data_IF_558900232695
#
_entry.id   IF_558900232695
#
_cell.length_a   1.000
_cell.length_b   1.000
_cell.length_c   1.000
_cell.angle_alpha   90.00
_cell.angle_beta   90.00
_cell.angle_gamma   90.00
#
_symmetry.space_group_name_H-M   'P 1'
#
loop_
_entity.id
_entity.type
_entity.pdbx_description
1 polymer ?
#
# COMPACT_ATOMS: atom_id res chain seq x y z
N UNK A 1 13.44 -68.13 30.56
CA UNK A 1 13.01 -66.95 30.21
C UNK A 1 13.12 -66.82 28.89
N UNK A 2 12.30 -66.15 27.72
CA UNK A 2 13.00 -65.99 26.14
C UNK A 2 11.95 -64.69 26.55
N UNK A 3 13.36 -63.34 26.07
CA UNK A 3 12.53 -61.99 25.91
C UNK A 3 12.31 -62.14 24.40
N UNK A 4 11.24 -61.88 24.15
CA UNK A 4 11.02 -61.52 22.31
C UNK A 4 10.56 -59.91 22.29
N UNK A 5 11.85 -59.51 21.37
CA UNK A 5 11.69 -58.25 20.70
C UNK A 5 11.20 -57.49 19.81
N UNK A 6 9.67 -56.65 19.90
CA UNK A 6 8.84 -56.45 19.15
C UNK A 6 9.74 -55.00 18.70
N UNK A 7 9.90 -54.99 17.43
CA UNK A 7 10.47 -54.24 16.28
C UNK A 7 9.68 -53.68 15.65
N UNK A 8 9.20 -52.33 16.63
CA UNK A 8 8.32 -50.99 15.83
C UNK A 8 9.03 -50.05 15.37
N UNK A 9 8.71 -50.62 13.46
CA UNK A 9 8.66 -50.09 12.60
C UNK A 9 7.69 -48.68 11.60
N UNK A 10 8.38 -47.93 12.14
CA UNK A 10 7.90 -46.21 12.40
C UNK A 10 7.76 -46.22 10.56
N UNK A 11 6.88 -45.86 10.11
CA UNK A 11 6.77 -45.94 8.28
C UNK A 11 6.24 -43.63 8.58
N UNK A 12 7.39 -43.23 8.47
CA UNK A 12 7.45 -41.96 7.89
C UNK A 12 6.59 -41.35 6.91
N UNK A 13 5.30 -41.15 6.38
CA UNK A 13 4.74 -40.69 5.42
C UNK A 13 5.19 -39.19 5.00
N UNK A 14 6.25 -38.89 4.36
CA UNK A 14 6.71 -37.51 4.07
C UNK A 14 5.65 -36.97 3.00
N UNK A 15 4.77 -36.06 3.58
CA UNK A 15 3.77 -35.51 3.07
C UNK A 15 4.72 -34.33 2.04
N UNK A 16 4.85 -34.29 0.99
CA UNK A 16 5.16 -33.22 -0.22
C UNK A 16 4.33 -32.28 -0.17
N UNK A 17 4.10 -31.25 0.71
CA UNK A 17 3.34 -30.37 0.05
C UNK A 17 3.46 -29.24 -1.14
N UNK A 18 2.97 -29.75 -2.65
CA UNK A 18 3.43 -29.35 -3.29
C UNK A 18 2.93 -27.94 -3.52
N UNK A 19 3.24 -26.81 -3.24
CA UNK A 19 3.23 -25.74 -3.79
C UNK A 19 1.98 -25.47 -5.46
N UNK A 20 0.98 -24.86 -5.06
CA UNK A 20 0.04 -24.69 -6.51
C UNK A 20 0.72 -23.83 -7.58
N UNK A 21 1.46 -24.59 -8.70
CA UNK A 21 1.79 -23.34 -9.49
C UNK A 21 0.48 -23.11 -10.29
N UNK A 22 0.64 -21.76 -10.06
CA UNK A 22 -0.66 -21.40 -10.64
C UNK A 22 0.25 -20.75 -11.72
N UNK A 23 -0.98 -21.92 -13.33
CA UNK A 23 -0.76 -21.12 -14.25
C UNK A 23 -1.37 -19.73 -14.62
N UNK A 24 -0.45 -18.75 -15.29
CA UNK A 24 -0.81 -17.71 -15.62
C UNK A 24 -1.92 -17.61 -16.64
N UNK A 25 -2.29 -18.66 -17.37
CA UNK A 25 -3.43 -18.75 -18.15
C UNK A 25 -4.91 -19.15 -18.08
N UNK A 26 -4.79 -19.85 -16.90
CA UNK A 26 -5.86 -19.81 -16.62
C UNK A 26 -6.78 -18.65 -15.05
N UNK A 27 -5.58 -17.51 -15.20
CA UNK A 27 -5.96 -15.99 -14.31
C UNK A 27 -6.92 -14.93 -15.35
N UNK A 28 -7.20 -15.26 -16.78
CA UNK A 28 -7.46 -14.14 -16.78
C UNK A 28 -9.12 -14.61 -17.66
N UNK A 29 -9.68 -15.72 -16.78
CA UNK A 29 -10.54 -16.05 -17.40
C UNK A 29 -11.82 -15.54 -16.52
N UNK A 30 -11.26 -15.30 -15.33
CA UNK A 30 -11.84 -14.70 -14.03
C UNK A 30 -12.12 -13.61 -13.44
N UNK A 31 -11.84 -12.17 -14.84
CA UNK A 31 -12.27 -10.73 -14.75
C UNK A 31 -13.51 -10.65 -14.86
N UNK A 32 -13.91 -9.67 -14.81
CA UNK A 32 -15.90 -9.44 -14.94
C UNK A 32 -15.86 -9.26 -16.55
N UNK A 33 -16.17 -8.84 -17.37
CA UNK A 33 -16.09 -8.54 -18.81
C UNK A 33 -15.93 -7.05 -18.85
N UNK A 34 -17.01 -6.47 -18.10
CA UNK A 34 -16.85 -4.59 -17.47
C UNK A 34 -15.31 -4.41 -17.09
N UNK A 35 -14.70 -5.23 -16.52
CA UNK A 35 -13.05 -4.85 -15.48
C UNK A 35 -11.87 -4.77 -16.66
N UNK A 36 -12.06 -5.38 -17.81
CA UNK A 36 -11.36 -6.26 -18.53
C UNK A 36 -10.55 -4.62 -19.20
N UNK A 37 -11.34 -4.00 -19.57
CA UNK A 37 -10.29 -2.48 -20.32
C UNK A 37 -9.61 -2.31 -19.76
N UNK A 38 -9.65 -2.10 -18.17
CA UNK A 38 -8.83 -1.41 -17.39
C UNK A 38 -7.79 -2.38 -16.69
N UNK A 39 -7.82 -3.24 -16.84
CA UNK A 39 -6.78 -4.31 -17.24
C UNK A 39 -5.58 -3.67 -18.28
N UNK A 40 -4.53 -3.97 -17.40
CA UNK A 40 -3.11 -3.63 -18.27
C UNK A 40 -2.00 -2.99 -17.50
N UNK A 41 -0.90 -2.62 -18.30
CA UNK A 41 0.47 -1.88 -17.92
C UNK A 41 0.12 -0.02 -18.23
N UNK A 42 -0.91 -0.03 -18.57
CA UNK A 42 -1.02 1.49 -19.69
C UNK A 42 -1.65 2.14 -18.25
N UNK A 43 -1.26 3.72 -18.93
CA UNK A 43 -1.90 4.65 -17.69
C UNK A 43 -3.40 4.61 -17.02
N UNK A 44 -3.50 4.58 -16.05
CA UNK A 44 -4.46 4.43 -15.23
C UNK A 44 -5.37 2.94 -15.41
N UNK A 45 -4.69 1.99 -16.00
CA UNK A 45 -4.87 0.48 -16.11
C UNK A 45 -4.08 -0.59 -14.83
N UNK A 46 -4.56 -1.60 -14.25
CA UNK A 46 -4.26 -1.95 -13.01
C UNK A 46 -3.66 -3.21 -13.81
N UNK A 47 -2.55 -3.83 -13.77
CA UNK A 47 -1.96 -5.06 -13.87
C UNK A 47 -2.29 -6.43 -13.74
N UNK A 48 -2.42 -7.41 -14.22
CA UNK A 48 -2.86 -8.34 -14.03
C UNK A 48 -2.59 -8.96 -12.34
N UNK A 49 -1.43 -9.10 -12.29
CA UNK A 49 -1.10 -10.11 -11.04
C UNK A 49 -1.83 -8.78 -9.61
N UNK A 50 -1.66 -7.50 -10.03
CA UNK A 50 -2.01 -6.48 -9.12
C UNK A 50 -3.89 -6.56 -8.68
N UNK A 51 -4.02 -7.16 -9.87
CA UNK A 51 -5.80 -6.82 -9.99
C UNK A 51 -5.88 -8.40 -9.23
N UNK A 52 -5.58 -8.99 -9.66
CA UNK A 52 -6.05 -10.60 -9.22
C UNK A 52 -6.08 -11.29 -7.63
N UNK A 53 -4.82 -10.07 -7.38
CA UNK A 53 -4.07 -10.69 -5.44
C UNK A 53 -5.39 -9.92 -4.81
N UNK A 54 -5.36 -8.66 -5.43
CA UNK A 54 -6.85 -7.98 -4.42
C UNK A 54 -7.81 -8.49 -4.33
N UNK A 55 -8.28 -8.80 -5.98
CA UNK A 55 -9.72 -9.78 -5.63
C UNK A 55 -9.91 -10.74 -5.04
N UNK A 56 -8.64 -11.55 -4.75
CA UNK A 56 -8.74 -12.74 -3.73
C UNK A 56 -8.42 -12.65 -2.46
N UNK A 57 -7.63 -11.85 -2.17
CA UNK A 57 -7.79 -11.11 -0.90
C UNK A 57 -9.46 -9.89 -0.40
N UNK A 58 -10.19 -9.53 -0.96
CA UNK A 58 -11.04 -9.58 -0.78
C UNK A 58 -12.20 -10.45 -0.66
N UNK A 59 -11.95 -11.10 -1.77
CA UNK A 59 -13.19 -12.24 -1.81
C UNK A 59 -13.23 -13.23 -0.36
N UNK A 60 -11.67 -13.50 0.11
CA UNK A 60 -11.42 -14.27 1.47
C UNK A 60 -11.74 -13.24 2.65
N UNK A 61 -11.57 -12.17 2.47
CA UNK A 61 -11.67 -11.18 3.91
C UNK A 61 -13.58 -11.12 4.00
N UNK A 62 -14.30 -11.18 2.34
CA UNK A 62 -15.48 -11.08 2.60
C UNK A 62 -16.02 -12.53 3.00
N UNK A 63 -15.84 -13.80 2.58
CA UNK A 63 -16.25 -14.56 3.48
C UNK A 63 -15.64 -14.97 4.79
N UNK A 64 -14.76 -14.52 4.87
CA UNK A 64 -14.33 -14.61 6.95
C UNK A 64 -15.57 -13.35 7.54
N UNK A 65 -16.57 -12.56 6.52
CA UNK A 65 -17.57 -11.74 7.59
C UNK A 65 -16.09 -10.34 7.72
N UNK A 66 -14.97 -10.61 7.30
CA UNK A 66 -13.91 -9.16 8.12
C UNK A 66 -14.40 -7.78 7.59
N UNK A 67 -15.17 -7.69 6.65
CA UNK A 67 -15.13 -6.63 5.73
C UNK A 67 -16.79 -6.44 5.04
N UNK A 68 -17.00 -5.25 4.87
CA UNK A 68 -18.21 -5.00 4.62
C UNK A 68 -18.84 -4.20 3.35
N UNK A 69 -17.93 -3.60 3.45
CA UNK A 69 -18.00 -2.36 1.79
C UNK A 69 -17.73 -3.12 0.46
N UNK A 70 -18.70 -2.70 -0.56
CA UNK A 70 -18.56 -3.46 -1.65
C UNK A 70 -17.59 -2.82 -2.51
N UNK A 71 -16.98 -2.21 -2.05
CA UNK A 71 -15.56 -1.84 -3.32
C UNK A 71 -14.33 -2.57 -2.21
N UNK A 72 -13.19 -2.52 -2.73
CA UNK A 72 -11.87 -2.87 -2.29
C UNK A 72 -10.71 -2.13 -3.32
N UNK A 73 -9.30 -1.95 -2.60
CA UNK A 73 -8.89 -0.77 -2.71
C UNK A 73 -7.54 -1.85 -3.20
N UNK A 74 -6.73 -1.23 -4.59
CA UNK A 74 -5.00 -1.97 -5.26
C UNK A 74 -4.43 -0.83 -4.99
N UNK A 75 -2.95 -1.33 -5.08
CA UNK A 75 -1.81 -0.41 -4.97
C UNK A 75 -1.21 -1.34 -5.70
N UNK A 76 -0.13 -0.17 -7.35
CA UNK A 76 0.51 -1.20 -7.72
C UNK A 76 2.03 0.12 -7.40
N UNK A 77 2.76 -0.51 -6.52
CA UNK A 77 4.00 0.96 -6.14
C UNK A 77 4.93 0.71 -6.76
N UNK A 78 5.39 -0.17 -7.97
CA UNK A 78 6.01 -0.47 -8.94
C UNK A 78 5.83 0.67 -10.15
N UNK A 79 4.93 1.45 -9.89
CA UNK A 79 4.71 2.40 -10.88
C UNK A 79 4.90 3.87 -10.86
N UNK A 80 5.98 4.68 -11.66
CA UNK A 80 6.33 5.89 -11.23
C UNK A 80 5.11 6.29 -10.59
N UNK A 81 5.74 7.56 -9.95
CA UNK A 81 4.92 8.85 -8.95
C UNK A 81 4.54 9.80 -9.91
N UNK A 82 5.10 10.58 -10.99
CA UNK A 82 4.64 11.06 -11.78
C UNK A 82 4.90 10.28 -13.17
N UNK A 83 3.99 10.12 -13.80
CA UNK A 83 3.94 10.62 -15.81
C UNK A 83 3.56 11.68 -16.18
N UNK A 84 4.90 12.36 -16.58
CA UNK A 84 5.30 13.47 -17.01
C UNK A 84 4.70 14.84 -16.29
N UNK A 85 3.68 15.50 -17.16
CA UNK A 85 2.65 16.77 -16.22
C UNK A 85 1.95 16.06 -15.09
N UNK A 86 1.40 14.67 -14.84
CA UNK A 86 0.50 14.07 -14.05
C UNK A 86 1.09 13.02 -12.66
N UNK A 87 0.51 13.31 -11.85
CA UNK A 87 0.67 12.21 -10.70
C UNK A 87 0.63 10.75 -11.13
N UNK A 88 1.33 9.52 -11.20
CA UNK A 88 1.13 8.30 -11.34
C UNK A 88 0.29 7.85 -10.85
N UNK A 89 -1.11 6.95 -11.84
CA UNK A 89 -2.28 6.46 -11.48
C UNK A 89 -1.77 5.40 -10.87
N UNK A 90 -1.50 4.85 -9.63
CA UNK A 90 -1.00 3.42 -9.10
C UNK A 90 -2.11 3.11 -7.67
N UNK A 91 -2.90 3.79 -7.50
CA UNK A 91 -4.31 3.64 -6.79
C UNK A 91 -5.51 3.14 -7.16
N UNK A 92 -6.08 1.81 -7.15
CA UNK A 92 -7.10 1.34 -7.67
C UNK A 92 -7.97 1.54 -6.59
N UNK A 93 -9.43 1.86 -6.87
CA UNK A 93 -10.63 1.48 -6.42
C UNK A 93 -11.62 0.90 -7.23
N UNK A 94 -12.27 -0.31 -6.51
CA UNK A 94 -12.77 -1.37 -7.44
C UNK A 94 -14.00 -1.06 -6.63
N UNK A 95 -14.96 -1.68 -7.21
CA UNK A 95 -16.90 -1.75 -6.91
C UNK A 95 -17.22 -2.59 -7.73
N UNK A 96 -17.12 -4.06 -7.21
CA UNK A 96 -17.41 -4.97 -8.70
C UNK A 96 -18.75 -4.85 -8.73
N UNK A 97 -19.77 -4.54 -7.71
CA UNK A 97 -21.04 -4.01 -7.36
C UNK A 97 -21.69 -3.15 -8.71
N UNK A 98 -21.16 -2.32 -8.49
CA UNK A 98 -21.61 -0.96 -9.24
C UNK A 98 -20.97 -0.74 -10.44
N UNK A 99 -19.88 -1.92 -11.43
CA UNK A 99 -19.22 -1.48 -12.03
C UNK A 99 -18.29 -0.54 -12.14
N UNK A 100 -17.67 -0.10 -11.11
CA UNK A 100 -16.76 1.50 -11.25
C UNK A 100 -15.68 0.51 -11.09
N UNK A 101 -14.82 1.64 -11.75
CA UNK A 101 -13.18 1.31 -11.44
C UNK A 101 -12.80 2.96 -11.27
N UNK A 102 -11.58 3.53 -10.55
CA UNK A 102 -10.99 4.84 -10.48
C UNK A 102 -9.43 3.97 -10.40
N UNK A 103 -8.49 5.14 -11.25
CA UNK A 103 -7.80 5.03 -10.81
C UNK A 103 -7.09 6.32 -10.36
N UNK A 104 -6.49 6.60 -9.68
CA UNK A 104 -6.04 7.67 -8.91
C UNK A 104 -4.40 7.84 -8.45
N UNK A 105 -3.72 8.81 -8.38
CA UNK A 105 -2.08 8.81 -8.03
C UNK A 105 -2.30 8.40 -5.81
N UNK A 106 -1.12 7.91 -6.05
CA UNK A 106 -0.81 7.90 -4.46
C UNK A 106 0.96 7.62 -4.25
N UNK A 107 0.97 8.72 -2.77
CA UNK A 107 2.30 8.18 -2.73
C UNK A 107 2.75 7.07 -2.32
N UNK A 108 4.10 6.36 -1.88
CA UNK A 108 4.72 4.99 -1.59
C UNK A 108 5.98 5.71 -0.39
N UNK A 109 6.03 5.00 0.30
CA UNK A 109 7.68 5.04 1.36
C UNK A 109 8.65 5.53 0.63
N UNK A 110 8.86 7.05 1.10
CA UNK A 110 10.58 7.81 0.32
C UNK A 110 11.84 7.15 0.86
N UNK A 111 11.61 5.77 2.12
CA UNK A 111 12.82 5.18 2.48
C UNK A 111 13.79 6.32 2.95
N UNK A 112 14.77 5.84 3.59
CA UNK A 112 15.72 6.58 4.30
C UNK A 112 16.95 6.19 4.53
N UNK A 113 18.63 6.45 4.78
CA UNK A 113 19.22 6.05 5.24
C UNK A 113 19.70 6.01 6.26
N UNK A 114 19.70 4.70 6.79
CA UNK A 114 20.10 4.03 8.02
C UNK A 114 21.54 4.07 8.45
N UNK A 115 22.06 4.91 8.85
CA UNK A 115 23.62 5.00 9.20
C UNK A 115 23.96 3.59 9.96
N UNK A 116 25.14 3.13 9.15
CA UNK A 116 25.97 2.08 9.52
C UNK A 116 24.59 0.50 9.03
N UNK A 117 23.71 0.46 8.78
CA UNK A 117 22.88 -0.44 8.19
C UNK A 117 22.44 -0.72 6.87
N UNK A 118 21.99 0.29 6.48
CA UNK A 118 21.56 0.17 4.93
C UNK A 118 21.48 1.57 4.67
N UNK A 119 21.01 1.94 3.02
CA UNK A 119 20.33 2.92 2.50
C UNK A 119 19.35 2.41 1.58
N UNK A 120 17.86 2.68 2.14
CA UNK A 120 16.98 2.35 1.79
C UNK A 120 16.08 3.18 0.97
N UNK A 121 16.58 4.78 0.64
CA UNK A 121 16.37 5.79 -0.07
C UNK A 121 15.59 5.84 -1.32
N UNK A 122 14.41 5.53 -1.60
CA UNK A 122 13.79 5.75 -2.70
C UNK A 122 14.08 6.79 -3.65
N UNK A 123 13.96 6.64 -5.13
CA UNK A 123 13.54 7.96 -5.69
C UNK A 123 12.59 8.63 -6.21
N UNK A 124 12.93 9.93 -6.70
CA UNK A 124 11.64 10.70 -6.41
C UNK A 124 10.38 10.14 -7.10
N UNK A 125 10.45 9.46 -8.56
CA UNK A 125 9.57 9.17 -9.59
C UNK A 125 9.72 7.21 -9.51
N UNK A 126 10.64 6.49 -8.94
CA UNK A 126 10.31 4.99 -8.89
C UNK A 126 10.94 4.60 -7.69
N UNK A 127 9.75 3.57 -6.85
CA UNK A 127 10.09 3.18 -6.00
C UNK A 127 11.15 1.64 -6.21
N UNK A 128 12.69 1.45 -5.50
CA UNK A 128 13.47 0.29 -5.65
C UNK A 128 13.23 -1.10 -4.17
N UNK A 129 13.47 0.38 -3.19
CA UNK A 129 12.90 -0.60 -1.90
C UNK A 129 11.26 -0.37 -1.50
N UNK A 130 11.62 -2.12 -0.73
CA UNK A 130 9.84 -2.07 -0.32
C UNK A 130 10.37 -2.82 1.10
N UNK A 131 9.79 -2.67 2.43
CA UNK A 131 10.22 -3.25 3.27
C UNK A 131 9.02 -3.36 4.88
N UNK A 132 9.27 -4.02 5.76
CA UNK A 132 8.45 -3.34 6.83
C UNK A 132 9.52 -3.40 7.65
N UNK A 133 10.65 -3.48 8.19
CA UNK A 133 11.60 -2.73 8.79
C UNK A 133 11.22 -1.78 9.35
N UNK A 134 11.06 -1.36 10.77
CA UNK A 134 10.82 -0.36 11.84
C UNK A 134 11.59 1.45 11.15
N UNK A 135 11.49 2.19 11.11
CA UNK A 135 11.63 3.30 11.36
C UNK A 135 12.33 3.45 9.50
N UNK A 136 12.48 2.52 8.55
CA UNK A 136 12.72 2.56 7.57
C UNK A 136 11.96 3.37 6.53
N UNK A 137 10.84 4.04 7.04
CA UNK A 137 10.01 4.32 6.12
C UNK A 137 9.62 3.92 4.47
N UNK A 138 9.86 2.77 5.10
CA UNK A 138 9.71 2.14 3.45
C UNK A 138 7.42 1.60 3.29
N UNK A 139 6.87 1.81 2.12
CA UNK A 139 6.06 0.73 1.78
C UNK A 139 6.64 -0.73 1.63
N UNK A 140 5.40 -1.15 2.86
CA UNK A 140 5.65 -2.43 2.42
C UNK A 140 4.35 -3.47 1.72
N UNK A 141 4.90 -4.26 0.95
CA UNK A 141 3.70 -4.58 0.00
C UNK A 141 2.93 -5.98 1.07
N UNK A 142 1.53 -6.43 0.29
CA UNK A 142 0.77 -7.37 0.83
C UNK A 142 -0.22 -7.02 1.10
N UNK A 143 -0.95 -7.50 2.26
CA UNK A 143 -2.24 -7.41 2.57
C UNK A 143 -2.71 -6.34 3.71
N UNK A 144 -3.82 -5.76 3.71
CA UNK A 144 -4.47 -4.70 4.45
C UNK A 144 -5.59 -5.07 4.76
N UNK A 145 -6.16 -4.35 5.07
CA UNK A 145 -7.96 -3.85 6.18
C UNK A 145 -7.98 -2.30 6.19
N UNK A 146 -8.53 -1.81 5.78
CA UNK A 146 -9.10 -0.79 6.50
C UNK A 146 -9.56 -0.83 7.82
N UNK A 147 -8.86 0.26 8.66
CA UNK A 147 -9.40 0.07 10.31
C UNK A 147 -9.89 1.54 10.33
N UNK A 148 -10.10 2.01 11.85
CA UNK A 148 -10.97 3.16 11.97
C UNK A 148 -9.51 4.67 11.43
N UNK A 149 -10.58 5.51 10.92
CA UNK A 149 -10.46 7.24 10.97
C UNK A 149 -10.21 7.90 11.98
N UNK A 150 -8.65 8.30 12.05
CA UNK A 150 -8.65 9.12 13.31
C UNK A 150 -8.05 10.78 12.62
N UNK A 151 -8.15 11.46 13.19
CA UNK A 151 -7.10 12.99 13.28
C UNK A 151 -6.25 12.78 13.44
N UNK A 152 -5.30 13.16 12.42
CA UNK A 152 -3.52 12.96 12.76
C UNK A 152 -3.38 14.24 13.05
N UNK A 153 -3.61 15.17 12.72
CA UNK A 153 -3.52 16.83 13.00
C UNK A 153 -4.61 17.32 12.88
N UNK A 154 -4.86 18.69 13.65
CA UNK A 154 -5.47 19.79 13.80
C UNK A 154 -4.59 21.07 14.13
N UNK A 155 -5.26 22.00 13.53
CA UNK A 155 -5.03 23.52 14.05
C UNK A 155 -4.87 24.71 12.19
N UNK A 156 -4.70 25.16 12.81
CA UNK A 156 -4.42 26.93 11.26
C UNK A 156 -3.03 26.77 10.78
N UNK A 157 -3.65 26.71 9.50
CA UNK A 157 -2.64 26.49 8.20
C UNK A 157 -2.79 28.40 7.96
N UNK A 158 -1.58 29.15 7.56
CA UNK A 158 -1.22 29.36 6.14
C UNK A 158 -1.68 28.98 4.70
N UNK A 159 -3.17 29.78 4.15
CA UNK A 159 -3.10 29.44 3.15
C UNK A 159 -3.34 30.75 2.47
N UNK A 160 -2.77 31.30 1.03
CA UNK A 160 -2.92 32.19 0.42
C UNK A 160 -2.89 33.91 1.49
N UNK A 161 -2.06 33.55 2.30
CA UNK A 161 -2.04 34.42 3.53
C UNK A 161 -2.22 34.39 4.70
N UNK A 162 -3.59 33.66 4.32
CA UNK A 162 -4.54 33.65 5.64
C UNK A 162 -4.29 32.64 6.58
N UNK A 163 -4.60 32.48 7.76
CA UNK A 163 -4.53 31.48 8.74
C UNK A 163 -6.04 30.52 8.58
N UNK A 164 -6.07 29.32 7.76
CA UNK A 164 -7.29 28.71 7.95
C UNK A 164 -7.54 27.11 9.12
N UNK A 165 -8.51 27.53 9.74
CA UNK A 165 -8.59 25.89 10.02
C UNK A 165 -8.82 24.64 9.08
N UNK A 166 -8.05 23.47 9.73
CA UNK A 166 -7.15 22.12 8.87
C UNK A 166 -7.30 21.09 10.22
N UNK A 167 -8.04 20.18 9.47
CA UNK A 167 -7.95 18.85 10.23
C UNK A 167 -7.85 18.10 9.02
N UNK A 168 -6.05 17.08 9.28
CA UNK A 168 -5.83 15.99 8.82
C UNK A 168 -6.45 14.80 9.16
N UNK A 169 -7.28 13.83 8.04
CA UNK A 169 -7.87 12.92 8.75
C UNK A 169 -6.52 11.42 8.17
N UNK A 170 -7.08 10.51 8.98
CA UNK A 170 -5.68 9.56 8.96
C UNK A 170 -6.79 7.96 8.92
N UNK A 171 -6.42 7.20 7.71
CA UNK A 171 -7.05 5.54 7.96
C UNK A 171 -5.94 5.04 8.30
N UNK A 172 -6.18 4.11 9.40
CA UNK A 172 -5.25 3.12 9.94
C UNK A 172 -5.33 1.90 8.83
N UNK A 173 -4.30 1.67 8.92
CA UNK A 173 -4.38 -0.37 7.93
C UNK A 173 -4.00 -1.33 9.09
N UNK A 174 -4.31 -2.11 8.97
CA UNK A 174 -3.88 -3.56 9.45
C UNK A 174 -3.75 -4.85 8.78
N UNK A 175 -2.54 -4.85 8.92
CA UNK A 175 -1.77 -5.44 8.26
C UNK A 175 -1.95 -7.43 8.62
N UNK A 176 -1.25 -8.08 7.44
CA UNK A 176 -0.94 -9.41 7.49
C UNK A 176 -0.30 -9.88 7.20
N UNK A 177 0.19 -11.41 7.79
CA UNK A 177 1.66 -11.96 7.23
C UNK A 177 3.18 -10.78 7.22
N UNK A 178 3.81 -10.49 6.21
CA UNK A 178 5.03 -9.28 6.25
C UNK A 178 4.04 -8.27 6.31
N UNK A 179 3.37 -7.69 6.60
CA UNK A 179 2.46 -6.36 6.78
C UNK A 179 1.98 -6.19 8.36
N UNK A 180 2.01 -7.73 8.87
CA UNK A 180 1.40 -7.38 10.53
C UNK A 180 1.68 -6.43 11.28
N UNK A 181 3.16 -5.89 11.35
CA UNK A 181 3.15 -4.86 12.27
C UNK A 181 2.72 -2.91 11.47
N UNK A 182 1.78 -3.13 10.71
CA UNK A 182 1.72 -1.72 10.04
C UNK A 182 0.57 -1.02 11.07
N UNK A 183 0.17 -1.35 12.31
CA UNK A 183 -0.31 -0.32 13.25
C UNK A 183 0.90 -0.09 14.24
N UNK A 184 1.52 -0.97 14.44
CA UNK A 184 3.03 -0.27 15.07
C UNK A 184 3.67 0.63 14.43
N UNK A 185 4.06 0.64 12.80
CA UNK A 185 4.35 1.24 12.04
C UNK A 185 3.60 2.75 11.57
N UNK A 186 2.62 3.03 12.41
CA UNK A 186 1.72 3.41 11.98
C UNK A 186 1.39 3.83 10.24
N UNK A 187 1.21 2.25 9.52
CA UNK A 187 1.19 2.49 8.08
C UNK A 187 -0.45 3.24 7.95
N UNK A 188 -0.83 3.60 7.39
CA UNK A 188 -2.32 4.09 6.54
C UNK A 188 -2.36 4.97 5.55
N UNK A 189 -3.62 5.86 5.07
CA UNK A 189 -4.02 6.46 4.49
C UNK A 189 -4.28 7.70 4.85
N UNK A 190 -3.81 8.79 4.29
CA UNK A 190 -4.21 10.17 4.39
C UNK A 190 -3.83 11.33 2.88
N UNK A 191 -4.29 12.09 3.43
CA UNK A 191 -4.15 13.55 2.54
C UNK A 191 -2.53 13.56 2.21
N UNK A 192 -2.33 14.28 0.96
CA UNK A 192 -0.97 14.08 0.73
C UNK A 192 -0.63 15.90 0.78
N UNK A 193 -0.89 15.86 2.26
CA UNK A 193 -0.56 17.32 2.75
C UNK A 193 0.30 17.39 3.80
N UNK A 194 1.49 18.46 3.72
CA UNK A 194 2.86 18.28 4.41
C UNK A 194 2.58 19.65 5.60
N UNK A 195 2.78 19.81 6.96
CA UNK A 195 2.88 20.69 7.53
C UNK A 195 3.69 21.18 8.03
N UNK A 196 4.14 22.35 7.31
CA UNK A 196 5.68 23.48 8.25
C UNK A 196 5.00 23.99 9.15
N UNK A 197 5.63 23.43 10.46
CA UNK A 197 5.38 24.44 11.86
C UNK A 197 5.96 26.05 11.83
N UNK A 198 5.00 26.29 12.36
CA UNK A 198 5.40 27.86 13.04
C UNK A 198 5.53 28.12 14.24
N UNK A 199 4.36 27.52 15.36
CA UNK A 199 4.38 27.74 16.48
C UNK A 199 3.20 27.49 16.95
N UNK A 200 2.93 27.19 18.34
CA UNK A 200 2.20 26.55 19.48
C UNK A 200 1.26 27.81 19.71
N UNK A 201 0.35 27.96 20.18
CA UNK A 201 -0.84 29.47 21.00
C UNK A 201 -1.25 28.62 21.57
N UNK A 202 -1.25 29.23 23.12
CA UNK A 202 -2.07 28.68 24.00
C UNK A 202 -4.06 29.47 23.82
N UNK A 203 -4.33 28.49 23.74
CA UNK A 203 -6.16 28.82 23.48
C UNK A 203 -6.78 27.24 23.89
N UNK A 204 -7.26 27.16 25.09
CA UNK A 204 -7.68 25.68 25.33
C UNK A 204 -9.44 26.15 24.73
N UNK A 205 -9.74 26.97 24.63
CA UNK A 205 -11.03 27.19 24.07
C UNK A 205 -11.28 26.65 22.59
N UNK A 206 -10.03 26.61 21.74
CA UNK A 206 -10.41 26.71 20.66
C UNK A 206 -11.02 24.71 20.43
N UNK A 207 -11.29 24.74 19.13
CA UNK A 207 -11.90 22.87 18.85
C UNK A 207 -10.69 22.20 18.57
N UNK A 208 -9.42 23.08 17.89
CA UNK A 208 -8.27 22.68 17.46
C UNK A 208 -7.15 22.69 18.22
N UNK A 209 -7.72 23.07 20.24
CA UNK A 209 -6.70 22.85 21.30
C UNK A 209 -6.46 20.99 20.86
N UNK A 210 -5.11 21.20 21.46
CA UNK A 210 -4.64 19.67 21.98
C UNK A 210 -5.09 19.77 23.42
N UNK A 211 -4.55 18.01 23.86
CA UNK A 211 -4.70 18.10 25.70
C UNK A 211 -3.93 18.97 26.78
N UNK A 212 -3.42 19.88 25.74
CA UNK A 212 -2.77 21.05 26.88
C UNK A 212 -3.24 22.15 26.44
N UNK A 213 -4.25 22.54 25.86
CA UNK A 213 -5.02 23.83 25.11
C UNK A 213 -3.73 24.39 24.05
N UNK A 214 -3.29 23.56 23.49
CA UNK A 214 -2.07 24.68 22.35
C UNK A 214 -3.18 24.36 21.42
N UNK A 215 -3.14 25.14 20.56
CA UNK A 215 -3.32 25.23 19.06
C UNK A 215 -2.31 25.70 18.07
N UNK A 216 -1.96 24.71 17.20
CA UNK A 216 -0.67 24.66 16.33
C UNK A 216 -1.20 25.50 14.89
N UNK A 217 0.11 26.51 15.12
CA UNK A 217 -0.13 27.34 13.68
C UNK A 217 1.05 26.70 12.56
N UNK A 218 0.95 26.85 11.59
CA UNK A 218 1.51 25.94 9.99
C UNK A 218 1.33 26.87 9.08
N UNK A 219 2.37 26.70 8.28
CA UNK A 219 1.98 26.65 6.76
C UNK A 219 1.57 25.28 6.08
N UNK A 220 0.62 25.21 5.07
CA UNK A 220 -0.09 23.95 4.46
C UNK A 220 0.46 23.70 2.98
N UNK A 221 1.71 22.81 3.00
CA UNK A 221 2.17 22.45 1.42
C UNK A 221 1.77 21.29 1.58
N UNK A 222 0.60 21.67 -0.15
CA UNK A 222 0.53 20.00 -0.99
C UNK A 222 1.59 19.48 -1.49
N UNK A 223 1.88 18.33 -0.84
CA UNK A 223 2.73 17.52 -1.10
C UNK A 223 2.58 16.71 -2.53
N UNK A 224 2.93 17.05 -3.45
CA UNK A 224 2.63 15.95 -4.68
C UNK A 224 3.84 15.09 -5.22
N UNK A 225 4.83 15.05 -4.44
CA UNK A 225 5.74 14.27 -4.91
C UNK A 225 5.60 12.56 -4.92
N UNK A 226 4.30 12.48 -4.36
CA UNK A 226 3.90 11.03 -4.38
C UNK A 226 4.63 9.70 -3.47
N UNK A 227 5.17 10.39 -2.61
CA UNK A 227 6.15 9.94 -1.73
C UNK A 227 5.38 10.19 0.22
N UNK A 228 5.85 9.01 0.87
CA UNK A 228 4.92 9.75 2.35
C UNK A 228 6.79 8.85 3.10
N UNK A 229 5.96 8.55 4.46
CA UNK A 229 6.72 7.77 5.42
C UNK A 229 6.19 6.51 5.32
N UNK A 230 5.83 5.74 4.57
CA UNK A 230 5.42 4.24 3.95
C UNK A 230 4.26 4.28 4.00
N UNK A 231 3.28 5.84 4.00
CA UNK A 231 1.70 5.14 4.24
C UNK A 231 1.47 5.13 2.50
N UNK A 232 0.32 5.39 2.37
CA UNK A 232 -0.26 5.66 1.27
C UNK A 232 -0.95 7.24 1.23
N UNK A 233 -0.95 8.28 0.58
CA UNK A 233 -1.53 9.19 0.23
C UNK A 233 -1.74 9.43 -0.76
N UNK A 234 -3.05 10.32 -0.80
CA UNK A 234 -4.15 10.56 -2.09
C UNK A 234 -3.77 12.12 -2.13
N UNK A 235 -4.13 12.83 -3.16
CA UNK A 235 -4.53 14.11 -3.35
C UNK A 235 -5.28 14.61 -1.89
N UNK A 236 -5.86 15.79 -2.18
CA UNK A 236 -6.38 16.69 -0.64
C UNK A 236 -8.06 16.08 -1.73
N UNK A 237 -8.05 16.02 -2.88
CA UNK A 237 -9.58 16.36 -3.65
C UNK A 237 -9.72 14.31 -3.75
N UNK A 238 -8.84 13.62 -3.72
CA UNK A 238 -9.42 12.60 -3.51
C UNK A 238 -9.29 11.58 -2.38
N UNK A 239 -8.84 12.11 -1.40
CA UNK A 239 -9.13 11.50 -0.10
C UNK A 239 -10.40 11.88 0.74
N UNK A 240 -10.99 13.23 0.90
CA UNK A 240 -12.80 12.78 1.40
C UNK A 240 -13.41 12.01 0.89
N UNK A 241 -13.48 11.45 -0.56
CA UNK A 241 -14.65 10.44 -1.14
C UNK A 241 -13.78 9.01 -0.17
N UNK A 242 -12.49 8.60 -0.35
CA UNK A 242 -11.84 7.49 0.17
C UNK A 242 -12.35 7.23 1.53
N UNK A 243 -11.76 8.38 2.27
CA UNK A 243 -12.41 8.10 3.90
C UNK A 243 -13.76 8.44 3.64
N UNK A 244 -14.77 8.84 3.64
CA UNK A 244 -16.43 8.63 3.58
C UNK A 244 -16.62 7.08 3.09
N UNK A 245 -15.71 6.35 2.23
CA UNK A 245 -16.19 5.02 1.33
C UNK A 245 -15.80 4.74 2.46
N UNK A 246 -14.72 4.12 3.01
CA UNK A 246 -14.60 3.33 4.29
C UNK A 246 -15.14 3.44 5.76
N UNK A 247 -15.86 4.48 5.53
CA UNK A 247 -16.21 5.09 7.08
C UNK A 247 -17.33 4.14 7.66
N UNK A 248 -17.20 3.35 8.95
CA UNK A 248 -17.55 2.24 9.67
C UNK A 248 -18.07 0.89 8.43
N UNK A 249 -17.43 1.25 7.17
CA UNK A 249 -17.20 -0.13 6.56
C UNK A 249 -15.82 -0.58 6.02
N UNK A 250 -15.02 -1.43 7.06
CA UNK A 250 -14.05 -1.53 6.26
C UNK A 250 -13.78 -2.32 5.07
N UNK A 251 -12.72 -2.50 4.25
CA UNK A 251 -12.43 -2.99 3.19
C UNK A 251 -11.19 -3.49 2.91
N UNK A 252 -10.52 -4.03 2.26
CA UNK A 252 -9.11 -4.69 1.97
C UNK A 252 -8.44 -3.27 0.94
N UNK A 253 -6.97 -3.25 1.00
CA UNK A 253 -6.09 -3.07 0.28
C UNK A 253 -4.89 -3.70 0.32
N UNK A 254 -4.50 -3.91 -1.27
CA UNK A 254 -3.58 -4.52 -1.84
C UNK A 254 -2.62 -4.45 -1.96
N UNK A 255 -1.53 -4.28 -1.49
CA UNK A 255 -0.51 -3.22 -2.12
C UNK A 255 0.68 -4.39 -3.14
N UNK A 256 1.37 -4.02 -3.97
CA UNK A 256 2.00 -4.91 -4.98
C UNK A 256 3.52 -3.88 -4.70
N UNK A 257 4.72 -4.48 -4.64
CA UNK A 257 4.96 -6.20 -4.51
C UNK A 257 5.10 -6.29 -3.28
N UNK A 258 4.88 -7.66 -3.18
CA UNK A 258 5.55 -8.31 -1.88
C UNK A 258 7.31 -8.44 -2.02
N UNK A 259 6.97 -8.96 -0.58
CA UNK A 259 9.08 -9.56 -0.39
C UNK A 259 9.62 -10.08 -1.68
N UNK A 260 8.44 -11.27 -1.96
CA UNK A 260 9.01 -12.64 -2.45
C UNK A 260 8.97 -12.01 -4.19
N UNK A 261 8.06 -11.21 -4.85
CA UNK A 261 8.08 -10.62 -6.04
C UNK A 261 9.47 -9.69 -6.09
N UNK A 262 9.57 -8.66 -5.04
CA UNK A 262 10.96 -8.13 -5.38
C UNK A 262 12.37 -9.28 -5.51
N UNK A 263 12.69 -10.21 -4.55
CA UNK A 263 13.53 -10.82 -4.60
C UNK A 263 13.32 -11.55 -5.91
N UNK A 264 12.67 -12.30 -6.50
CA UNK A 264 12.30 -12.86 -7.95
C UNK A 264 12.57 -11.95 -9.03
N UNK A 265 12.58 -10.81 -8.88
CA UNK A 265 12.70 -9.60 -9.79
C UNK A 265 14.28 -9.51 -10.30
N UNK A 266 14.88 -9.07 -8.70
CA UNK A 266 15.77 -9.23 -8.45
C UNK A 266 17.05 -10.38 -8.78
N UNK A 267 16.22 -11.44 -8.53
CA UNK A 267 17.01 -12.77 -9.06
C UNK A 267 16.99 -12.79 -10.59
N UNK A 268 16.09 -12.79 -11.35
CA UNK A 268 15.85 -12.28 -12.83
C UNK A 268 16.85 -11.49 -13.56
N UNK A 269 16.53 -10.39 -13.02
CA UNK A 269 17.91 -9.36 -13.82
C UNK A 269 19.15 -9.34 -13.47
N UNK A 270 19.89 -10.04 -11.93
CA UNK A 270 20.99 -10.92 -11.94
C UNK A 270 21.27 -11.78 -13.08
N UNK A 271 20.16 -12.38 -13.60
CA UNK A 271 20.19 -13.54 -14.44
C UNK A 271 20.67 -13.43 -15.98
N UNK A 272 20.52 -12.16 -16.28
CA UNK A 272 20.27 -10.93 -17.37
C UNK A 272 19.14 -10.98 -17.95
N UNK A 273 17.85 -11.72 -17.24
CA UNK A 273 16.74 -12.16 -17.61
C UNK A 273 15.45 -10.44 -17.24
N UNK A 274 14.91 -10.44 -18.07
CA UNK A 274 13.80 -9.51 -17.98
C UNK A 274 12.70 -10.12 -16.70
N UNK A 275 11.87 -9.72 -16.14
CA UNK A 275 10.99 -9.87 -15.66
C UNK A 275 10.13 -10.18 -16.43
N UNK A 276 9.46 -9.93 -17.56
CA UNK A 276 8.98 -10.42 -18.19
C UNK A 276 8.81 -11.77 -18.87
N UNK A 277 10.44 -11.99 -19.24
CA UNK A 277 11.06 -13.43 -19.88
C UNK A 277 11.16 -14.68 -18.76
N UNK A 278 10.47 -13.64 -17.51
CA UNK A 278 11.02 -14.72 -16.37
C UNK A 278 9.07 -15.16 -15.63
N UNK A 279 8.47 -14.56 -16.77
CA UNK A 279 6.99 -14.48 -16.04
C UNK A 279 6.55 -13.61 -14.70
N UNK A 280 7.22 -12.50 -14.60
CA UNK A 280 7.17 -11.86 -13.44
C UNK A 280 6.86 -10.33 -13.84
N UNK A 281 6.09 -9.36 -13.22
CA UNK A 281 5.71 -8.04 -13.36
C UNK A 281 6.61 -7.30 -12.42
N UNK A 282 6.83 -6.27 -13.37
CA UNK A 282 7.06 -4.90 -12.46
C UNK A 282 7.31 -3.83 -13.74
N UNK A 283 6.92 -2.53 -13.45
CA UNK A 283 5.95 -1.89 -14.32
C UNK A 283 7.70 -1.35 -15.03
N UNK A 284 7.10 -1.15 -16.57
CA UNK A 284 8.73 -0.88 -17.14
C UNK A 284 9.72 0.59 -17.18
N UNK A 285 8.68 0.90 -16.95
CA UNK A 285 9.34 2.68 -16.25
C UNK A 285 10.24 2.63 -15.35
N UNK A 286 10.19 2.18 -14.44
CA UNK A 286 10.27 2.03 -12.89
C UNK A 286 11.50 0.77 -12.93
N UNK A 287 11.79 -0.18 -13.83
CA UNK A 287 12.15 -0.98 -14.40
C UNK A 287 13.79 -1.44 -13.79
N UNK A 288 14.46 0.31 -14.31
CA UNK A 288 15.81 0.70 -14.14
C UNK A 288 15.94 0.83 -12.72
N UNK A 289 15.48 1.86 -11.65
CA UNK A 289 15.27 1.67 -10.45
C UNK A 289 15.78 0.79 -9.50
N UNK A 290 15.60 -0.61 -9.97
CA UNK A 290 15.66 -1.51 -9.23
C UNK A 290 16.96 -2.43 -9.88
N UNK A 291 18.12 -1.69 -10.69
CA UNK A 291 19.18 -2.23 -11.18
C UNK A 291 19.89 -1.82 -10.57
N UNK A 292 20.86 -2.59 -9.42
CA UNK A 292 21.93 -2.49 -9.16
C UNK A 292 23.23 -2.47 -9.13
#
# INVERSE_FOLDING_TARGET
MRLKSLLHIVVIVLLAAGSPRFSAAAQTSDIPPWLRAHVGTGEGQIAPVVLQRARALYQAKSREGAISNPCYFAMDATRPSSAGSGLGRRFFIICEAERSFRAISSGYGSGRTLRGLADFANGKECAKHFSNAEGSKLTTGGAYVTAETRTSFKGYYRVAGKFTPFSRSFLQFEGEGDTANAREREIGGHPAVVLRWSCRRKDPGSPYADEEGYVPFGELTNYTGGRSNGCTSWSPSDSPPILAMVKDKPTTLYIYPESGDVDAVVKALKAGQSPAQAGLYWNAACLRAIRW
#
